data_IF_863417853512
#
_entry.id   IF_863417853512
#
_cell.length_a   1.000
_cell.length_b   1.000
_cell.length_c   1.000
_cell.angle_alpha   90.00
_cell.angle_beta   90.00
_cell.angle_gamma   90.00
#
_symmetry.space_group_name_H-M   'P 1'
#
loop_
_entity.id
_entity.type
_entity.pdbx_description
1 polymer ?
#
# COMPACT_ATOMS: atom_id res chain seq x y z
N UNK A 1 -1.14 -0.86 -6.76
CA UNK A 1 -2.01 -0.41 -5.03
C UNK A 1 -1.14 0.59 -4.29
N UNK A 2 -1.49 1.78 -3.57
CA UNK A 2 -1.02 2.84 -2.95
C UNK A 2 -1.60 2.48 -1.56
N UNK A 3 -0.56 1.86 -0.60
CA UNK A 3 -1.20 2.21 0.82
C UNK A 3 -0.93 3.20 1.64
N UNK A 4 -1.91 3.79 1.66
CA UNK A 4 -2.38 5.37 2.49
C UNK A 4 -2.48 5.24 3.95
N UNK A 5 -1.34 5.57 4.19
CA UNK A 5 -0.92 5.90 5.41
C UNK A 5 -1.60 7.22 6.27
N UNK A 6 -2.19 6.97 6.84
CA UNK A 6 -3.11 8.13 7.46
C UNK A 6 -2.28 8.19 8.92
N UNK A 7 -2.32 9.71 8.90
CA UNK A 7 -2.34 10.57 10.49
C UNK A 7 -3.49 10.80 10.72
N UNK A 8 -4.04 10.06 11.65
CA UNK A 8 -5.52 10.20 12.58
C UNK A 8 -4.77 11.88 13.49
N UNK A 9 -5.97 12.59 13.37
CA UNK A 9 -5.44 13.34 14.89
C UNK A 9 -6.69 13.62 15.51
N UNK A 10 -6.56 12.71 17.31
CA UNK A 10 -7.77 12.50 18.02
C UNK A 10 -7.17 13.12 19.31
N UNK A 11 -8.00 13.71 20.02
CA UNK A 11 -7.67 14.11 21.60
C UNK A 11 -7.86 12.95 22.44
N UNK A 12 -6.92 12.93 23.55
CA UNK A 12 -6.96 12.30 24.86
C UNK A 12 -7.51 13.24 25.64
N UNK A 13 -8.69 12.70 26.14
CA UNK A 13 -9.25 13.23 27.57
C UNK A 13 -8.30 12.71 28.87
N UNK A 14 -8.03 13.20 29.70
CA UNK A 14 -7.03 13.08 30.64
C UNK A 14 -8.05 12.08 32.38
N UNK A 15 -7.54 11.35 32.78
CA UNK A 15 -7.08 11.08 34.15
C UNK A 15 -6.88 9.63 34.53
N UNK A 16 -5.32 10.10 34.99
CA UNK A 16 -4.90 9.42 36.22
C UNK A 16 -3.46 9.61 36.95
N UNK A 17 -3.37 9.88 37.88
CA UNK A 17 -2.14 10.85 38.69
C UNK A 17 -1.47 9.48 39.02
N UNK A 18 0.26 9.81 38.97
CA UNK A 18 1.62 9.59 39.65
C UNK A 18 2.50 10.18 39.47
N UNK A 19 3.35 9.96 40.44
CA UNK A 19 4.36 11.08 41.21
C UNK A 19 5.50 11.62 40.23
N UNK A 20 5.90 12.58 40.63
CA UNK A 20 7.94 13.05 40.95
C UNK A 20 8.44 11.70 41.50
N UNK A 21 9.97 11.64 40.61
CA UNK A 21 11.05 11.19 41.21
C UNK A 21 11.86 11.44 39.60
N UNK A 22 13.06 12.73 40.63
CA UNK A 22 14.31 13.61 40.35
C UNK A 22 15.54 12.89 39.31
N UNK A 23 15.80 13.63 38.65
CA UNK A 23 16.85 13.54 37.82
C UNK A 23 18.14 13.65 38.32
N UNK A 24 19.02 12.83 38.27
CA UNK A 24 20.64 13.14 38.34
C UNK A 24 21.12 12.89 36.81
N UNK A 25 21.90 14.41 36.32
CA UNK A 25 22.81 14.13 35.27
C UNK A 25 24.48 13.46 35.96
N UNK A 26 24.93 13.20 35.00
CA UNK A 26 26.57 12.98 35.30
C UNK A 26 27.36 12.78 33.28
N UNK A 27 28.02 14.01 33.89
CA UNK A 27 29.24 14.19 32.48
C UNK A 27 30.77 14.04 32.79
N UNK A 28 31.43 13.18 32.11
CA UNK A 28 32.86 13.14 31.74
C UNK A 28 33.41 12.72 30.80
N UNK A 29 33.49 13.33 29.57
CA UNK A 29 35.25 13.91 29.04
C UNK A 29 35.66 12.73 29.29
N UNK A 30 36.39 12.33 27.75
CA UNK A 30 37.25 12.72 26.35
C UNK A 30 38.34 12.21 26.72
N UNK A 31 39.13 11.72 26.19
CA UNK A 31 40.97 11.95 25.24
C UNK A 31 41.20 10.80 24.48
N UNK A 32 41.61 11.91 23.55
CA UNK A 32 42.18 11.33 22.07
C UNK A 32 43.94 10.36 22.31
N UNK A 33 44.49 9.95 21.35
CA UNK A 33 44.58 10.09 19.49
C UNK A 33 45.54 8.75 19.66
N UNK A 34 46.07 8.03 18.79
CA UNK A 34 47.01 8.71 17.93
C UNK A 34 47.11 7.38 16.48
N UNK A 35 47.62 7.85 15.37
CA UNK A 35 48.01 7.11 13.91
C UNK A 35 48.88 5.66 14.00
N UNK A 36 48.71 5.50 12.94
CA UNK A 36 48.10 5.58 11.54
C UNK A 36 49.26 5.10 10.20
N UNK A 37 49.26 4.18 9.45
CA UNK A 37 50.20 3.63 8.24
C UNK A 37 49.30 3.32 7.48
N UNK A 38 49.06 4.07 6.29
CA UNK A 38 49.27 4.53 4.84
C UNK A 38 49.50 2.89 3.98
N UNK A 39 48.61 2.59 3.04
CA UNK A 39 48.67 1.81 1.72
C UNK A 39 48.05 1.75 0.64
N UNK A 40 48.10 2.39 -0.35
CA UNK A 40 47.36 3.10 -1.85
C UNK A 40 47.18 1.44 -2.23
N UNK A 41 45.96 0.84 -3.01
CA UNK A 41 46.24 0.91 -4.13
C UNK A 41 44.85 0.55 -4.71
N UNK A 42 44.24 0.99 -6.10
CA UNK A 42 42.92 1.10 -7.15
C UNK A 42 42.29 1.94 -7.15
N UNK A 43 42.08 2.65 -8.07
CA UNK A 43 41.13 3.56 -8.35
C UNK A 43 40.08 3.30 -9.49
N UNK A 44 39.03 3.12 -8.98
CA UNK A 44 38.10 2.71 -10.22
C UNK A 44 36.37 3.03 -9.36
N UNK A 45 36.24 4.01 -9.21
CA UNK A 45 34.81 4.13 -8.46
C UNK A 45 34.24 5.13 -9.37
N UNK A 46 33.14 4.27 -10.17
CA UNK A 46 31.84 4.13 -10.84
C UNK A 46 30.93 5.34 -9.67
N UNK A 47 31.09 6.65 -9.66
CA UNK A 47 29.78 7.39 -8.64
C UNK A 47 29.35 7.36 -9.83
N UNK A 48 27.92 6.06 -8.98
CA UNK A 48 26.66 6.26 -9.62
C UNK A 48 26.15 7.61 -9.05
N UNK A 49 26.45 8.72 -9.68
CA UNK A 49 25.36 10.02 -9.14
C UNK A 49 23.88 9.48 -10.01
N UNK A 50 23.09 9.09 -8.76
CA UNK A 50 21.78 9.06 -9.61
C UNK A 50 21.38 10.58 -10.07
N UNK A 51 20.98 10.83 -11.04
CA UNK A 51 20.45 12.44 -11.47
C UNK A 51 18.99 12.51 -11.19
N UNK A 52 18.68 13.12 -10.38
CA UNK A 52 17.48 13.85 -9.61
C UNK A 52 16.95 14.54 -11.35
N UNK A 53 16.57 13.89 -12.16
CA UNK A 53 16.17 14.65 -13.31
C UNK A 53 15.45 14.10 -14.70
N UNK A 54 14.94 12.71 -14.43
CA UNK A 54 13.88 11.67 -15.17
C UNK A 54 12.69 12.42 -15.30
N UNK A 55 12.12 12.45 -15.79
CA UNK A 55 10.54 12.37 -16.25
C UNK A 55 9.75 10.93 -16.48
N UNK A 56 11.18 10.23 -16.50
CA UNK A 56 10.47 9.05 -16.71
C UNK A 56 10.23 8.02 -15.53
N UNK A 57 8.93 7.34 -15.08
CA UNK A 57 8.84 6.69 -13.76
C UNK A 57 9.22 5.56 -14.23
N UNK A 58 10.20 4.90 -14.96
CA UNK A 58 11.01 3.76 -14.87
C UNK A 58 12.20 3.79 -14.05
N UNK A 59 12.58 5.27 -13.75
CA UNK A 59 13.78 5.25 -13.59
C UNK A 59 13.77 5.73 -11.62
N UNK A 60 12.56 5.45 -11.35
CA UNK A 60 12.49 5.44 -9.96
C UNK A 60 12.07 3.70 -9.49
N UNK A 61 12.78 2.75 -10.26
CA UNK A 61 12.42 1.95 -9.62
C UNK A 61 13.39 1.23 -10.02
N UNK A 62 14.59 0.48 -9.63
CA UNK A 62 15.62 0.16 -9.33
C UNK A 62 15.38 -1.79 -9.43
N UNK A 63 15.10 -2.06 -11.01
CA UNK A 63 14.91 -3.51 -11.30
C UNK A 63 16.17 -4.53 -11.69
N UNK A 64 16.49 -5.58 -11.53
CA UNK A 64 17.38 -6.48 -12.16
C UNK A 64 16.47 -7.06 -13.05
N UNK A 65 15.83 -7.39 -14.22
CA UNK A 65 15.46 -7.51 -15.07
C UNK A 65 16.25 -8.89 -16.08
N UNK A 66 15.77 -10.20 -15.91
CA UNK A 66 17.08 -10.89 -16.74
C UNK A 66 15.71 -11.69 -17.32
N UNK A 67 16.34 -12.38 -18.31
CA UNK A 67 15.67 -12.94 -19.31
C UNK A 67 15.83 -14.20 -18.80
N UNK A 68 14.26 -15.15 -18.56
CA UNK A 68 14.09 -15.95 -17.76
C UNK A 68 14.83 -17.56 -18.86
N UNK A 69 15.21 -17.48 -19.44
CA UNK A 69 15.69 -18.39 -20.36
C UNK A 69 17.46 -18.58 -19.93
N UNK A 70 17.70 -17.55 -19.17
CA UNK A 70 19.35 -17.55 -18.69
C UNK A 70 19.20 -17.35 -16.97
N UNK A 71 17.82 -17.60 -16.36
CA UNK A 71 17.83 -17.97 -15.20
C UNK A 71 17.93 -19.27 -14.63
N UNK A 72 18.47 -20.24 -13.57
CA UNK A 72 18.64 -21.31 -12.75
C UNK A 72 17.31 -21.63 -12.61
N UNK A 73 16.18 -22.78 -12.82
CA UNK A 73 15.31 -23.27 -11.74
C UNK A 73 15.97 -23.73 -10.59
N UNK A 74 14.76 -23.26 -9.86
CA UNK A 74 14.85 -24.04 -8.47
C UNK A 74 15.19 -23.02 -7.33
N UNK A 75 14.96 -23.82 -6.12
CA UNK A 75 15.25 -22.77 -4.97
C UNK A 75 14.38 -22.56 -4.26
N UNK A 76 14.58 -21.87 -2.72
CA UNK A 76 14.10 -21.21 -1.92
C UNK A 76 13.63 -19.81 -1.95
N UNK A 77 12.88 -18.66 -2.14
CA UNK A 77 12.93 -17.49 -1.53
C UNK A 77 12.29 -17.74 -0.16
N UNK A 78 13.22 -16.26 0.43
CA UNK A 78 12.00 -16.17 1.83
C UNK A 78 12.14 -14.73 1.85
N UNK A 79 10.64 -14.28 2.20
CA UNK A 79 10.02 -12.99 2.45
C UNK A 79 9.21 -12.77 3.91
N UNK A 80 9.84 -11.38 4.55
CA UNK A 80 8.95 -11.12 6.10
C UNK A 80 7.87 -10.76 5.52
N UNK A 81 7.07 -11.09 6.00
CA UNK A 81 5.09 -10.95 6.56
C UNK A 81 5.53 -9.79 7.73
N UNK A 82 4.95 -8.76 7.71
CA UNK A 82 4.67 -7.85 8.84
C UNK A 82 3.71 -8.21 9.88
N UNK A 83 2.70 -8.96 9.10
CA UNK A 83 0.98 -9.00 9.70
C UNK A 83 0.61 -10.12 9.40
N UNK A 84 0.68 -11.09 10.11
CA UNK A 84 -0.58 -12.77 9.34
C UNK A 84 -2.22 -12.09 9.45
N UNK A 85 -2.86 -12.45 8.12
CA UNK A 85 -4.23 -12.05 8.00
C UNK A 85 -4.88 -13.13 8.87
N UNK A 86 -6.38 -12.79 9.21
CA UNK A 86 -7.29 -13.24 10.23
C UNK A 86 -8.22 -13.49 9.25
N UNK A 87 -8.40 -13.61 7.87
CA UNK A 87 -9.03 -13.70 6.96
C UNK A 87 -8.56 -13.83 5.70
N UNK A 88 -8.38 -15.41 4.96
CA UNK A 88 -7.73 -15.26 3.79
C UNK A 88 -8.19 -14.90 2.88
N UNK A 89 -9.65 -14.30 2.48
CA UNK A 89 -9.86 -13.33 1.83
C UNK A 89 -9.48 -12.40 1.43
N UNK A 90 -8.71 -12.01 0.54
CA UNK A 90 -8.23 -10.80 0.12
C UNK A 90 -8.85 -9.79 -0.20
N UNK A 91 -10.29 -10.34 -0.51
CA UNK A 91 -11.28 -9.49 -1.06
C UNK A 91 -12.61 -9.11 0.17
N UNK A 92 -12.27 -9.67 1.18
CA UNK A 92 -12.54 -9.46 2.51
C UNK A 92 -11.94 -8.00 3.27
N UNK A 93 -12.66 -7.32 3.83
CA UNK A 93 -11.99 -6.25 4.57
C UNK A 93 -10.73 -6.92 5.53
N UNK A 94 -11.46 -7.81 6.42
CA UNK A 94 -10.49 -8.52 7.38
C UNK A 94 -8.98 -9.24 6.47
N UNK A 95 -8.80 -9.38 5.18
CA UNK A 95 -8.37 -10.07 4.83
C UNK A 95 -7.33 -9.05 3.68
N UNK A 96 -7.69 -7.95 3.58
CA UNK A 96 -7.22 -6.93 2.71
C UNK A 96 -6.51 -6.12 3.65
N UNK A 97 -5.03 -6.90 4.01
CA UNK A 97 -3.51 -6.62 4.35
C UNK A 97 -2.43 -6.86 3.44
N UNK A 98 -1.82 -5.52 3.04
CA UNK A 98 -0.51 -5.35 2.21
C UNK A 98 0.05 -7.22 2.08
N UNK A 99 0.81 -7.30 3.38
CA UNK A 99 1.75 -8.81 3.65
C UNK A 99 0.67 -9.89 2.93
N UNK A 100 -1.21 -10.00 3.16
CA UNK A 100 -1.35 -10.89 2.70
C UNK A 100 -1.41 -10.97 0.63
N UNK A 101 -1.28 -9.69 0.52
CA UNK A 101 -1.34 -9.60 -1.16
C UNK A 101 -0.25 -9.55 -1.35
N UNK A 102 1.00 -9.92 -0.89
CA UNK A 102 1.99 -10.60 -1.69
C UNK A 102 2.05 -12.17 -1.87
N UNK A 103 1.36 -12.64 -0.73
CA UNK A 103 0.93 -13.86 -1.28
C UNK A 103 -0.38 -14.28 -1.98
N UNK A 104 -1.20 -13.33 -2.18
CA UNK A 104 -2.54 -13.66 -3.16
C UNK A 104 -2.33 -12.89 -4.37
N UNK A 105 -1.12 -12.06 -4.61
CA UNK A 105 -0.65 -11.91 -6.10
C UNK A 105 -0.17 -13.24 -6.75
N UNK A 106 0.47 -14.10 -5.87
CA UNK A 106 1.26 -15.26 -6.79
C UNK A 106 0.18 -16.62 -6.77
N UNK A 107 -1.25 -16.77 -5.84
CA UNK A 107 -1.94 -17.61 -5.75
C UNK A 107 -3.27 -17.03 -6.20
N UNK A 108 -3.65 -16.15 -6.72
CA UNK A 108 -5.22 -15.87 -6.98
C UNK A 108 -4.86 -15.02 -8.30
N UNK A 109 -5.89 -14.99 -9.10
CA UNK A 109 -6.59 -14.83 -10.73
C UNK A 109 -6.18 -13.25 -10.65
N UNK A 110 -4.91 -12.92 -10.90
CA UNK A 110 -4.47 -11.44 -11.56
C UNK A 110 -4.72 -11.36 -12.56
N UNK A 111 -5.81 -10.33 -13.23
CA UNK A 111 -6.16 -10.00 -14.37
C UNK A 111 -4.87 -8.95 -15.23
N UNK A 112 -4.63 -8.11 -14.34
CA UNK A 112 -3.43 -7.08 -14.92
C UNK A 112 -2.11 -6.81 -14.20
N UNK A 113 -1.32 -6.79 -14.54
CA UNK A 113 0.09 -5.89 -14.11
C UNK A 113 0.71 -4.83 -15.00
N UNK A 114 1.07 -3.83 -13.91
CA UNK A 114 1.72 -2.66 -14.46
C UNK A 114 3.56 -2.54 -14.69
N UNK A 115 3.45 -2.21 -15.44
CA UNK A 115 5.15 -2.11 -16.03
C UNK A 115 5.29 -0.72 -14.73
N UNK A 116 6.89 -0.37 -14.62
CA UNK A 116 7.58 0.85 -13.73
C UNK A 116 7.18 2.21 -14.46
N UNK A 117 6.90 1.97 -16.37
CA UNK A 117 6.03 2.86 -16.50
C UNK A 117 4.41 3.17 -16.37
N UNK A 118 4.24 2.59 -15.45
CA UNK A 118 2.69 2.76 -15.30
C UNK A 118 1.82 2.00 -16.47
N UNK A 119 2.41 1.66 -17.32
CA UNK A 119 1.67 0.74 -18.69
C UNK A 119 1.25 -0.18 -18.16
N UNK A 120 -0.37 -0.70 -17.82
CA UNK A 120 -0.82 -1.72 -17.94
C UNK A 120 -0.52 -2.54 -18.87
N UNK A 121 -0.85 -3.98 -18.44
CA UNK A 121 -0.24 -5.05 -19.03
C UNK A 121 -1.60 -6.56 -18.73
N UNK A 122 -1.90 -6.81 -19.35
CA UNK A 122 -2.59 -8.21 -19.39
C UNK A 122 -1.62 -9.61 -19.18
N UNK A 123 -2.33 -10.21 -18.10
CA UNK A 123 -1.71 -11.51 -17.79
C UNK A 123 -2.06 -13.05 -18.20
N UNK A 124 -1.77 -13.67 -18.28
CA UNK A 124 -2.41 -15.20 -18.61
C UNK A 124 -3.56 -15.56 -19.10
N UNK A 125 -4.46 -14.75 -17.91
CA UNK A 125 -5.89 -15.07 -17.17
C UNK A 125 -6.64 -14.13 -19.11
N UNK A 126 -5.73 -13.04 -19.69
CA UNK A 126 -6.70 -12.37 -20.43
C UNK A 126 -6.79 -12.92 -21.97
N UNK A 127 -6.77 -12.85 -23.25
CA UNK A 127 -6.73 -12.96 -24.57
C UNK A 127 -5.85 -12.07 -25.34
N UNK A 128 -6.33 -10.80 -24.65
CA UNK A 128 -6.06 -9.25 -25.27
C UNK A 128 -6.66 -8.66 -23.97
N UNK A 129 -6.20 -6.97 -24.26
CA UNK A 129 -6.68 -6.20 -23.24
C UNK A 129 -8.42 -6.03 -23.51
N UNK A 130 -9.10 -5.90 -22.76
CA UNK A 130 -10.53 -5.83 -22.45
C UNK A 130 -10.88 -4.64 -23.32
N UNK A 131 -11.81 -4.72 -24.55
CA UNK A 131 -12.38 -3.85 -25.17
C UNK A 131 -13.77 -2.79 -24.55
N UNK A 132 -12.98 -1.58 -24.52
CA UNK A 132 -14.23 -0.58 -23.77
C UNK A 132 -14.69 0.54 -24.97
N UNK A 133 -16.59 0.45 -25.38
CA UNK A 133 -17.04 1.57 -25.57
C UNK A 133 -18.06 2.16 -24.64
N UNK A 134 -17.47 3.12 -25.04
CA UNK A 134 -18.82 4.05 -24.58
C UNK A 134 -19.77 4.85 -25.32
N UNK A 135 -21.12 4.51 -25.24
CA UNK A 135 -22.21 4.73 -26.31
C UNK A 135 -23.05 5.54 -25.12
N UNK A 136 -24.07 7.16 -25.25
CA UNK A 136 -25.26 7.32 -24.36
C UNK A 136 -25.15 6.98 -23.23
N UNK A 137 -23.77 7.87 -22.67
CA UNK A 137 -23.70 7.20 -21.11
C UNK A 137 -23.25 6.45 -20.47
N UNK A 138 -23.32 5.27 -20.91
CA UNK A 138 -23.18 3.86 -20.61
C UNK A 138 -21.68 3.83 -20.95
N UNK A 139 -20.65 3.01 -20.30
CA UNK A 139 -19.75 2.01 -20.87
C UNK A 139 -20.11 0.55 -21.05
N UNK A 140 -19.67 -0.17 -21.78
CA UNK A 140 -19.47 -1.20 -22.15
C UNK A 140 -18.23 -1.46 -22.45
N UNK A 141 -17.55 -2.99 -21.21
CA UNK A 141 -16.53 -3.59 -21.28
C UNK A 141 -16.29 -5.11 -21.50
N UNK A 142 -15.79 -5.31 -22.34
CA UNK A 142 -15.69 -7.04 -23.10
C UNK A 142 -14.54 -7.21 -22.69
N UNK A 143 -14.64 -8.37 -21.71
CA UNK A 143 -13.17 -9.39 -21.56
C UNK A 143 -13.39 -10.65 -22.06
N UNK A 144 -12.12 -10.94 -22.66
CA UNK A 144 -12.10 -12.47 -23.54
C UNK A 144 -10.93 -13.30 -22.66
N UNK A 145 -11.87 -14.52 -22.08
CA UNK A 145 -10.81 -14.62 -20.91
C UNK A 145 -9.99 -16.44 -21.80
N UNK A 146 -8.69 -16.37 -21.41
CA UNK A 146 -8.41 -17.56 -21.86
C UNK A 146 -8.99 -18.50 -21.22
N UNK A 147 -8.90 -19.82 -22.80
CA UNK A 147 -9.90 -20.83 -22.30
C UNK A 147 -9.31 -21.98 -21.20
N UNK A 148 -8.10 -21.87 -21.62
CA UNK A 148 -7.13 -22.82 -20.63
C UNK A 148 -7.26 -22.31 -18.88
N UNK A 149 -7.83 -21.59 -18.56
CA UNK A 149 -8.00 -20.39 -17.19
C UNK A 149 -8.86 -21.73 -16.30
N UNK A 150 -7.91 -22.14 -15.45
CA UNK A 150 -9.21 -23.03 -14.66
C UNK A 150 -8.91 -22.59 -13.44
N UNK A 151 -9.39 -22.95 -12.33
CA UNK A 151 -8.98 -23.47 -10.86
C UNK A 151 -8.35 -24.42 -9.78
N UNK A 152 -8.13 -24.23 -8.84
CA UNK A 152 -7.01 -25.88 -8.56
C UNK A 152 -8.20 -26.38 -8.10
N UNK A 153 -9.41 -26.46 -8.01
CA UNK A 153 -10.75 -27.84 -7.92
C UNK A 153 -10.87 -27.83 -9.32
N UNK A 154 -10.27 -27.89 -10.29
CA UNK A 154 -10.77 -28.14 -12.03
C UNK A 154 -11.71 -27.31 -12.47
N UNK A 155 -12.33 -26.73 -11.76
CA UNK A 155 -13.74 -25.76 -12.48
C UNK A 155 -12.60 -24.43 -13.46
N UNK A 156 -13.78 -24.22 -14.37
CA UNK A 156 -13.15 -23.41 -15.82
C UNK A 156 -13.12 -21.53 -14.98
N UNK A 157 -12.37 -20.66 -15.42
CA UNK A 157 -12.65 -19.67 -14.68
C UNK A 157 -13.49 -18.70 -15.95
N UNK A 158 -14.49 -18.04 -15.90
CA UNK A 158 -15.83 -18.12 -16.78
C UNK A 158 -16.70 -16.71 -16.40
N UNK A 159 -17.21 -16.44 -17.12
CA UNK A 159 -18.70 -14.54 -16.63
C UNK A 159 -18.70 -15.07 -15.44
N UNK A 160 -18.87 -16.31 -14.48
CA UNK A 160 -19.46 -16.48 -13.44
C UNK A 160 -18.05 -16.06 -11.82
N UNK A 161 -17.32 -16.15 -12.39
CA UNK A 161 -16.12 -15.35 -11.71
C UNK A 161 -16.41 -14.26 -11.89
N UNK A 162 -16.94 -12.69 -12.75
CA UNK A 162 -16.78 -11.76 -12.51
C UNK A 162 -18.33 -11.60 -12.05
N UNK A 163 -19.27 -12.11 -11.95
CA UNK A 163 -20.19 -12.15 -11.49
C UNK A 163 -20.11 -12.29 -9.89
N UNK A 164 -19.93 -13.74 -9.31
CA UNK A 164 -19.42 -13.97 -8.64
C UNK A 164 -18.83 -12.52 -7.48
N UNK A 165 -17.30 -11.95 -8.50
CA UNK A 165 -16.82 -11.13 -7.72
C UNK A 165 -17.54 -9.60 -7.75
N UNK A 166 -17.91 -9.07 -8.92
CA UNK A 166 -19.28 -8.17 -9.16
C UNK A 166 -20.25 -8.08 -7.73
N UNK A 167 -20.86 -9.15 -7.58
CA UNK A 167 -21.90 -9.25 -6.61
C UNK A 167 -21.19 -9.06 -5.14
N UNK A 168 -20.09 -9.66 -4.98
CA UNK A 168 -18.99 -9.51 -3.79
C UNK A 168 -18.56 -7.98 -3.02
N UNK A 169 -18.45 -7.49 -3.95
CA UNK A 169 -17.74 -6.14 -4.32
C UNK A 169 -18.47 -5.06 -4.08
N UNK A 170 -19.79 -5.23 -4.93
CA UNK A 170 -20.85 -4.16 -5.75
C UNK A 170 -21.20 -3.52 -4.13
N UNK A 171 -21.47 -4.33 -2.86
CA UNK A 171 -22.28 -4.01 -1.62
C UNK A 171 -21.85 -2.38 -0.68
N UNK A 172 -22.70 -1.43 -1.28
CA UNK A 172 -22.76 -0.61 0.94
C UNK A 172 -23.91 -1.26 1.17
N UNK A 173 -23.04 -1.44 2.77
CA UNK A 173 -23.55 -1.58 3.54
C UNK A 173 -25.68 -1.13 3.76
N UNK A 174 -25.98 -2.23 4.17
CA UNK A 174 -26.92 -2.58 4.65
C UNK A 174 -27.63 -4.43 4.85
N UNK A 175 -28.59 -4.66 5.48
CA UNK A 175 -29.13 -5.92 5.39
C UNK A 175 -28.80 -6.97 4.33
N UNK A 176 -27.80 -8.16 5.23
CA UNK A 176 -27.74 -9.39 4.35
C UNK A 176 -27.11 -9.75 3.34
N UNK A 177 -26.03 -8.39 3.29
CA UNK A 177 -25.34 -8.53 2.07
C UNK A 177 -23.47 -8.13 2.21
N UNK A 178 -22.85 -8.20 1.31
CA UNK A 178 -21.54 -8.58 1.51
C UNK A 178 -20.87 -6.89 2.00
N UNK A 179 -21.41 -6.96 3.33
CA UNK A 179 -20.76 -5.54 4.25
C UNK A 179 -19.42 -5.41 4.40
N UNK A 180 -18.59 -6.74 4.05
CA UNK A 180 -17.08 -6.12 4.56
C UNK A 180 -16.59 -6.41 2.91
N UNK A 181 -16.43 -6.00 2.12
CA UNK A 181 -16.25 -5.90 0.78
C UNK A 181 -14.73 -5.06 0.69
N UNK A 182 -13.76 -5.83 0.15
CA UNK A 182 -12.39 -4.50 0.45
C UNK A 182 -12.23 -3.69 -0.52
N UNK A 183 -13.10 -3.54 -1.52
CA UNK A 183 -12.81 -2.92 -2.75
C UNK A 183 -14.06 -2.83 -3.50
N UNK A 184 -14.97 -1.66 -2.86
CA UNK A 184 -16.12 -1.22 -3.86
C UNK A 184 -16.21 -0.29 -4.60
N UNK A 185 -15.20 0.89 -4.67
CA UNK A 185 -15.02 1.36 -6.37
C UNK A 185 -15.16 0.56 -7.32
N UNK A 186 -16.07 1.47 -8.15
CA UNK A 186 -16.09 1.12 -9.44
C UNK A 186 -17.36 0.16 -9.54
N UNK A 187 -17.33 -0.84 -8.79
CA UNK A 187 -18.58 -1.89 -8.90
C UNK A 187 -19.83 -1.32 -8.21
N UNK A 188 -20.27 -0.37 -7.78
CA UNK A 188 -21.34 0.37 -7.25
C UNK A 188 -22.04 1.05 -8.61
N UNK A 189 -21.17 1.24 -9.75
CA UNK A 189 -21.40 1.63 -11.12
C UNK A 189 -21.64 0.86 -12.18
N UNK A 190 -21.08 -0.34 -11.83
CA UNK A 190 -21.60 -1.61 -12.59
C UNK A 190 -23.35 -1.86 -12.56
N UNK A 191 -23.75 -1.78 -13.86
CA UNK A 191 -25.58 -2.21 -14.07
C UNK A 191 -25.40 -3.72 -14.40
N UNK A 192 -24.44 -3.91 -15.06
CA UNK A 192 -24.86 -6.02 -15.13
C UNK A 192 -23.55 -6.45 -15.62
N UNK A 193 -22.78 -7.92 -15.14
CA UNK A 193 -22.56 -8.43 -15.23
C UNK A 193 -22.58 -9.72 -16.38
N UNK A 194 -22.78 -9.90 -17.38
CA UNK A 194 -23.00 -10.95 -18.05
C UNK A 194 -22.32 -12.21 -19.37
N UNK A 195 -23.00 -13.13 -19.57
CA UNK A 195 -22.14 -13.78 -20.71
C UNK A 195 -22.13 -13.57 -22.08
N UNK A 196 -20.97 -13.29 -22.61
CA UNK A 196 -21.46 -13.09 -23.91
C UNK A 196 -21.26 -14.21 -25.27
N UNK A 197 -21.11 -13.96 -26.13
CA UNK A 197 -21.08 -15.36 -27.59
C UNK A 197 -20.42 -17.24 -26.44
N UNK A 198 -19.43 -17.05 -25.81
CA UNK A 198 -19.29 -18.12 -24.92
C UNK A 198 -19.00 -17.78 -23.45
N UNK A 199 -18.87 -18.92 -22.59
CA UNK A 199 -18.80 -18.64 -21.45
C UNK A 199 -17.71 -17.68 -20.84
N UNK A 200 -16.94 -18.34 -21.85
CA UNK A 200 -15.05 -17.23 -21.35
C UNK A 200 -15.28 -15.27 -21.71
N UNK A 201 -16.20 -14.91 -22.93
CA UNK A 201 -16.58 -13.84 -23.26
C UNK A 201 -17.42 -13.51 -21.73
N UNK A 202 -16.76 -11.99 -21.34
CA UNK A 202 -17.59 -11.40 -20.02
C UNK A 202 -18.06 -9.88 -20.81
N UNK A 203 -19.19 -9.58 -20.95
CA UNK A 203 -19.98 -7.96 -21.01
C UNK A 203 -19.83 -7.64 -19.34
N UNK A 204 -19.19 -6.43 -19.50
CA UNK A 204 -19.83 -5.80 -18.10
C UNK A 204 -20.04 -3.96 -18.53
N UNK A 205 -21.50 -3.71 -18.05
CA UNK A 205 -21.82 -2.40 -18.35
C UNK A 205 -22.09 -1.71 -17.36
N UNK A 206 -21.74 -0.60 -16.95
CA UNK A 206 -21.64 0.48 -16.75
C UNK A 206 -22.78 1.13 -16.49
N UNK A 207 -23.48 2.30 -15.74
CA UNK A 207 -24.55 2.55 -15.22
C UNK A 207 -23.49 4.71 -15.92
N UNK A 208 -22.30 4.61 -15.42
CA UNK A 208 -21.76 5.91 -15.71
C UNK A 208 -19.85 5.27 -16.35
N UNK A 209 -19.50 6.12 -17.36
CA UNK A 209 -17.44 5.61 -17.37
C UNK A 209 -16.87 5.70 -16.03
N UNK A 210 -16.19 4.13 -15.93
CA UNK A 210 -15.14 4.13 -14.90
C UNK A 210 -13.58 4.16 -15.68
N UNK A 211 -12.78 4.58 -15.07
CA UNK A 211 -11.35 4.77 -15.52
C UNK A 211 -9.86 4.47 -14.40
N UNK A 212 -9.14 4.24 -14.59
CA UNK A 212 -8.60 2.68 -15.05
C UNK A 212 -9.43 1.49 -15.11
N UNK A 213 -10.25 1.29 -16.36
CA UNK A 213 -11.11 0.13 -16.44
C UNK A 213 -9.76 -1.31 -15.72
N UNK A 214 -8.71 -0.84 -15.95
CA UNK A 214 -7.94 -2.00 -15.40
C UNK A 214 -7.70 -2.15 -13.41
N UNK A 215 -8.11 -1.49 -12.93
CA UNK A 215 -8.43 -1.44 -11.23
C UNK A 215 -9.26 -2.33 -10.93
N UNK A 216 -10.66 -2.55 -12.00
CA UNK A 216 -11.43 -3.20 -12.14
C UNK A 216 -11.56 -4.82 -12.31
N UNK A 217 -11.71 -6.06 -11.58
CA UNK A 217 -11.41 -6.93 -11.89
C UNK A 217 -10.35 -7.44 -11.87
N UNK A 218 -9.52 -6.83 -10.86
CA UNK A 218 -8.00 -6.69 -10.88
C UNK A 218 -7.95 -8.26 -10.54
N UNK A 219 -8.43 -8.69 -9.42
CA UNK A 219 -8.49 -10.19 -9.00
C UNK A 219 -9.95 -10.30 -9.13
N UNK A 220 -9.98 -12.01 -9.38
CA UNK A 220 -11.56 -12.59 -9.17
C UNK A 220 -11.40 -13.42 -7.84
N UNK A 221 -12.85 -13.37 -7.98
CA UNK A 221 -12.83 -15.00 -6.83
C UNK A 221 -13.61 -15.61 -7.00
N UNK A 222 -13.22 -17.31 -6.65
CA UNK A 222 -14.16 -17.99 -7.06
C UNK A 222 -15.51 -18.32 -6.39
N UNK A 223 -16.40 -18.68 -7.35
CA UNK A 223 -17.66 -18.57 -7.43
C UNK A 223 -18.42 -19.46 -5.86
N UNK A 224 -17.89 -20.67 -5.76
CA UNK A 224 -18.19 -21.01 -4.38
C UNK A 224 -17.92 -19.88 -2.91
N UNK A 225 -16.95 -19.13 -3.04
CA UNK A 225 -17.00 -18.05 -1.60
C UNK A 225 -17.84 -17.33 -1.76
N UNK A 226 -17.98 -16.77 -3.11
CA UNK A 226 -19.07 -15.72 -3.15
C UNK A 226 -20.59 -16.22 -3.55
N UNK A 227 -20.90 -17.37 -3.26
CA UNK A 227 -22.50 -18.08 -3.14
C UNK A 227 -23.24 -17.22 -2.43
N UNK A 228 -22.98 -16.68 -1.15
CA UNK A 228 -23.87 -15.63 -0.21
C UNK A 228 -22.96 -15.30 0.29
N UNK A 229 -23.44 -14.13 1.29
CA UNK A 229 -22.34 -13.08 2.40
C UNK A 229 -21.98 -13.83 3.20
N UNK A 230 -22.57 -14.82 3.90
CA UNK A 230 -22.33 -15.77 5.11
C UNK A 230 -21.28 -16.33 4.36
N UNK A 231 -20.97 -17.31 3.56
CA UNK A 231 -19.99 -18.33 2.94
C UNK A 231 -18.53 -17.11 2.50
N UNK A 232 -19.04 -15.94 2.24
CA UNK A 232 -18.06 -14.80 2.09
C UNK A 232 -17.46 -14.52 3.05
N UNK A 233 -18.02 -14.36 4.13
CA UNK A 233 -17.08 -13.55 5.64
C UNK A 233 -16.90 -14.84 6.29
N UNK A 234 -16.94 -16.14 6.53
CA UNK A 234 -16.98 -17.34 7.21
C UNK A 234 -15.66 -18.06 6.30
N UNK A 235 -16.06 -18.34 5.22
CA UNK A 235 -15.23 -19.89 4.30
C UNK A 235 -13.91 -19.76 4.73
N UNK A 236 -12.84 -18.96 4.25
CA UNK A 236 -11.66 -18.26 3.99
C UNK A 236 -11.22 -17.80 5.54
N UNK A 237 -12.43 -17.50 6.46
CA UNK A 237 -11.58 -16.82 7.80
C UNK A 237 -10.34 -17.78 8.62
N UNK A 238 -10.64 -19.02 8.76
CA UNK A 238 -9.59 -19.68 8.96
C UNK A 238 -8.81 -20.98 8.35
N UNK A 239 -9.40 -20.89 6.71
CA UNK A 239 -8.85 -22.05 5.92
C UNK A 239 -8.30 -21.16 4.53
N UNK A 240 -7.33 -21.31 4.44
CA UNK A 240 -6.77 -20.68 3.21
C UNK A 240 -7.01 -21.47 1.68
N UNK A 241 -8.32 -22.10 1.67
CA UNK A 241 -8.84 -22.77 0.38
C UNK A 241 -7.97 -22.49 -0.56
N UNK A 242 -6.92 -23.10 -0.93
CA UNK A 242 -5.93 -23.47 -2.16
C UNK A 242 -6.26 -24.35 -3.14
N UNK A 243 -7.67 -24.90 -2.99
CA UNK A 243 -8.39 -25.18 -4.07
C UNK A 243 -9.33 -24.14 -4.68
N UNK A 244 -10.02 -23.32 -4.06
CA UNK A 244 -10.68 -22.52 -4.56
C UNK A 244 -10.03 -21.23 -5.41
N UNK A 245 -8.57 -21.24 -5.73
CA UNK A 245 -7.53 -20.23 -5.81
C UNK A 245 -7.41 -20.97 -7.43
N UNK A 246 -6.64 -20.05 -8.06
CA UNK A 246 -5.77 -19.63 -9.11
C UNK A 246 -4.36 -19.29 -9.36
N UNK A 247 -3.69 -19.36 -9.57
CA UNK A 247 -2.26 -18.48 -9.69
C UNK A 247 -0.95 -19.42 -9.72
N UNK A 248 -0.20 -19.27 -10.51
CA UNK A 248 1.37 -19.71 -10.69
C UNK A 248 1.97 -20.57 -9.51
N UNK A 249 1.75 -19.88 -8.18
CA UNK A 249 2.27 -20.87 -7.16
C UNK A 249 0.49 -21.19 -6.58
N UNK A 250 0.49 -22.32 -5.50
CA UNK A 250 -0.30 -22.61 -4.50
C UNK A 250 0.27 -22.89 -3.64
N UNK A 251 -0.43 -22.19 -2.21
CA UNK A 251 -0.30 -22.60 -1.13
C UNK A 251 -0.24 -23.82 -0.42
N UNK A 252 1.08 -24.05 0.21
CA UNK A 252 0.94 -25.46 -0.26
C UNK A 252 1.10 -25.63 2.02
N UNK A 253 0.99 -24.43 2.61
CA UNK A 253 1.31 -24.77 4.29
C UNK A 253 0.87 -23.37 4.56
N UNK A 254 0.36 -23.27 5.73
CA UNK A 254 0.29 -21.91 6.58
C UNK A 254 0.20 -22.43 7.82
N UNK A 255 1.31 -22.19 8.77
CA UNK A 255 1.53 -22.69 11.12
C UNK A 255 1.48 -21.34 11.26
N UNK A 256 -0.05 -21.19 11.69
CA UNK A 256 0.09 -20.23 12.28
C UNK A 256 1.19 -19.99 14.10
N UNK A 257 1.86 -21.14 14.41
CA UNK A 257 2.44 -21.30 15.38
C UNK A 257 3.87 -20.43 14.88
N UNK A 258 4.63 -21.14 13.75
CA UNK A 258 5.44 -20.39 13.46
C UNK A 258 5.55 -18.98 12.96
N UNK A 259 4.26 -18.80 12.57
CA UNK A 259 3.64 -17.43 11.65
C UNK A 259 4.45 -17.68 10.35
N UNK A 260 4.04 -18.58 9.79
CA UNK A 260 4.45 -18.86 8.39
C UNK A 260 3.58 -19.13 7.37
N UNK A 261 4.02 -18.47 6.56
CA UNK A 261 3.29 -19.55 5.45
C UNK A 261 4.28 -19.73 3.65
N UNK A 262 4.04 -21.29 3.33
CA UNK A 262 4.41 -21.65 2.25
C UNK A 262 3.95 -21.73 0.89
N UNK A 263 4.16 -21.05 -0.16
CA UNK A 263 4.01 -21.30 -1.46
C UNK A 263 4.80 -22.08 -2.64
N UNK A 264 3.82 -23.47 -3.29
CA UNK A 264 5.04 -24.06 -4.28
C UNK A 264 4.47 -23.59 -5.80
N UNK A 265 5.23 -24.20 -6.44
CA UNK A 265 4.57 -23.59 -8.16
C UNK A 265 3.70 -24.81 -8.07
N UNK A 266 2.37 -24.42 -8.76
CA UNK A 266 1.01 -24.79 -9.13
C UNK A 266 1.02 -25.50 -10.45
N UNK A 267 0.70 -27.18 -10.13
CA UNK A 267 0.73 -27.93 -11.35
C UNK A 267 -0.16 -27.97 -12.14
N UNK A 268 -1.44 -26.90 -12.08
CA UNK A 268 -2.88 -26.32 -12.88
C UNK A 268 -2.50 -25.44 -13.72
N UNK A 269 -1.29 -24.36 -13.58
CA UNK A 269 -0.57 -23.50 -14.06
C UNK A 269 -0.59 -23.81 -15.58
N UNK A 270 -1.43 -23.04 -16.52
CA UNK A 270 -1.19 -23.39 -18.06
C UNK A 270 -0.18 -21.88 -18.49
N UNK A 271 0.09 -21.17 -17.86
CA UNK A 271 0.78 -20.16 -18.22
C UNK A 271 2.75 -20.21 -17.95
N UNK A 272 3.54 -19.39 -17.82
CA UNK A 272 4.48 -19.74 -17.61
C UNK A 272 5.09 -20.22 -16.28
N UNK A 273 5.42 -21.68 -15.78
CA UNK A 273 5.90 -22.10 -14.83
C UNK A 273 6.81 -20.96 -14.09
N UNK A 274 6.14 -21.50 -12.45
CA UNK A 274 7.85 -20.76 -11.60
C UNK A 274 8.94 -21.10 -12.38
N UNK A 275 9.96 -20.01 -11.31
CA UNK A 275 11.21 -20.53 -11.55
C UNK A 275 12.10 -21.25 -10.51
N UNK A 276 10.96 -20.58 -9.42
CA UNK A 276 11.33 -21.09 -7.82
C UNK A 276 10.33 -22.48 -7.39
N UNK A 277 11.28 -23.22 -6.59
CA UNK A 277 10.37 -24.68 -6.15
C UNK A 277 9.60 -23.93 -4.96
N UNK A 278 10.32 -22.93 -4.27
CA UNK A 278 9.10 -22.65 -3.01
C UNK A 278 9.57 -21.13 -2.37
N UNK A 279 8.50 -20.41 -1.87
CA UNK A 279 8.40 -19.04 -1.27
C UNK A 279 7.50 -19.17 -0.01
N UNK A 280 8.87 -19.01 1.17
CA UNK A 280 8.58 -18.91 2.42
C UNK A 280 8.32 -17.43 2.42
N UNK A 281 7.12 -16.98 3.71
CA UNK A 281 6.96 -16.32 4.11
C UNK A 281 6.83 -16.22 5.89
N UNK A 282 7.32 -15.67 6.48
CA UNK A 282 7.71 -15.31 7.94
C UNK A 282 7.01 -14.07 8.09
N UNK A 283 6.30 -14.24 9.51
CA UNK A 283 5.78 -12.90 10.39
C UNK A 283 6.91 -12.74 11.15
N UNK A 284 8.05 -11.38 11.01
CA UNK A 284 9.36 -10.74 12.00
C UNK A 284 8.51 -9.18 12.22
N UNK A 285 8.80 -9.07 13.37
CA UNK A 285 9.02 -7.14 13.60
C UNK A 285 10.02 -6.44 12.98
N UNK A 286 9.70 -5.35 12.75
CA UNK A 286 10.94 -4.92 11.70
C UNK A 286 12.83 -4.52 12.35
N UNK A 287 12.30 -4.68 13.85
CA UNK A 287 13.83 -4.67 14.58
C UNK A 287 14.51 -6.59 14.11
N UNK A 288 14.04 -7.19 13.55
CA UNK A 288 14.49 -8.49 13.85
C UNK A 288 15.32 -8.64 12.40
N UNK A 289 14.66 -7.66 11.49
CA UNK A 289 14.67 -8.23 9.98
C UNK A 289 15.92 -8.17 9.22
N UNK A 290 16.68 -7.05 9.94
CA UNK A 290 18.25 -6.69 9.54
C UNK A 290 18.99 -7.70 9.91
N UNK A 291 18.80 -8.19 11.09
CA UNK A 291 19.45 -9.03 11.51
C UNK A 291 19.45 -10.59 10.75
N UNK A 292 18.36 -11.13 10.44
CA UNK A 292 17.75 -12.00 10.25
C UNK A 292 18.40 -12.59 8.05
N UNK A 293 18.26 -10.88 7.97
CA UNK A 293 18.73 -10.95 6.66
C UNK A 293 20.31 -10.83 6.47
N UNK A 294 21.33 -10.69 7.20
CA UNK A 294 22.88 -10.96 7.66
C UNK A 294 22.94 -12.48 7.75
N UNK A 295 21.93 -13.02 8.68
CA UNK A 295 22.13 -14.74 9.09
C UNK A 295 22.07 -15.09 7.85
N UNK A 296 21.07 -14.53 6.51
CA UNK A 296 20.54 -15.70 5.45
C UNK A 296 19.18 -16.35 5.61
N UNK A 297 18.75 -15.91 6.97
CA UNK A 297 17.74 -16.54 7.12
C UNK A 297 16.16 -15.48 6.50
N UNK A 298 16.31 -14.83 5.68
CA UNK A 298 15.33 -14.19 4.75
C UNK A 298 16.37 -13.41 3.77
N UNK A 299 15.58 -13.30 2.39
CA UNK A 299 16.17 -13.25 1.14
C UNK A 299 16.02 -11.63 0.81
N UNK A 300 14.75 -10.98 1.22
CA UNK A 300 14.76 -9.44 0.97
C UNK A 300 14.47 -8.86 2.52
N UNK A 301 14.62 -7.65 2.81
CA UNK A 301 14.48 -6.36 3.94
C UNK A 301 14.46 -5.44 3.26
N UNK A 302 13.37 -4.26 4.00
CA UNK A 302 13.14 -2.97 3.55
C UNK A 302 14.53 -2.49 4.31
N UNK A 303 15.11 -0.85 3.57
CA UNK A 303 16.01 0.04 4.18
C UNK A 303 15.33 1.32 3.97
N UNK A 304 14.81 1.79 4.98
CA UNK A 304 14.02 2.52 5.15
C UNK A 304 14.90 4.16 5.63
N UNK A 305 16.03 3.82 6.39
CA UNK A 305 16.61 5.17 7.27
C UNK A 305 17.80 4.99 7.13
N UNK A 306 19.26 6.07 7.40
CA UNK A 306 20.46 6.03 7.55
C UNK A 306 20.68 5.04 8.38
N UNK A 307 20.25 4.63 9.65
CA UNK A 307 20.69 3.67 10.57
C UNK A 307 20.45 2.14 10.12
N UNK A 308 19.81 1.88 9.55
CA UNK A 308 19.08 0.69 8.85
C UNK A 308 20.37 -0.05 7.68
N UNK A 309 20.36 0.89 6.94
CA UNK A 309 21.40 1.09 5.81
C UNK A 309 23.17 1.07 6.50
N UNK A 310 23.43 2.04 7.53
CA UNK A 310 24.83 1.55 8.22
C UNK A 310 24.55 0.12 8.82
N UNK A 311 23.83 -0.38 9.16
CA UNK A 311 23.57 -1.77 10.12
C UNK A 311 23.84 -2.54 8.77
N UNK A 312 22.90 -2.82 7.84
CA UNK A 312 23.35 -3.35 6.55
C UNK A 312 24.63 -3.69 5.61
N UNK A 313 25.34 -2.46 5.57
CA UNK A 313 26.63 -2.41 4.61
C UNK A 313 27.47 -2.87 5.18
N UNK A 314 28.14 -3.69 3.82
CA UNK A 314 29.26 -4.75 4.44
C UNK A 314 28.57 -6.32 4.20
N UNK A 315 27.76 -6.35 4.02
CA UNK A 315 26.81 -7.66 4.12
C UNK A 315 27.28 -8.32 2.87
N UNK A 316 27.57 -9.65 2.69
CA UNK A 316 28.25 -9.73 1.72
C UNK A 316 26.90 -10.53 0.23
N UNK A 317 27.25 -10.22 -0.35
CA UNK A 317 25.73 -10.85 -1.18
C UNK A 317 24.83 -9.94 -1.51
N UNK A 318 24.76 -8.92 -0.83
CA UNK A 318 23.52 -8.15 -0.52
C UNK A 318 23.76 -7.22 -2.37
N UNK A 319 22.64 -6.62 -2.69
CA UNK A 319 22.22 -5.99 -3.66
C UNK A 319 21.32 -4.81 -3.03
N UNK A 320 21.76 -3.51 -2.99
CA UNK A 320 20.78 -2.56 -2.51
C UNK A 320 19.90 -1.99 -3.83
N UNK A 321 19.09 -2.42 -3.81
CA UNK A 321 17.61 -1.56 -4.64
C UNK A 321 16.93 -0.64 -4.14
N UNK A 322 16.49 0.50 -4.91
CA UNK A 322 15.29 1.31 -4.54
C UNK A 322 13.91 1.13 -5.48
N UNK A 323 13.03 1.32 -4.82
CA UNK A 323 11.54 1.73 -5.17
C UNK A 323 10.99 2.81 -4.83
N UNK A 324 10.79 3.64 -6.04
CA UNK A 324 9.62 4.75 -5.16
C UNK A 324 8.32 4.43 -4.98
N UNK A 325 7.98 4.29 -3.25
CA UNK A 325 6.52 4.00 -3.17
C UNK A 325 5.45 4.47 -3.85
N UNK A 326 3.82 3.83 -4.39
CA UNK A 326 2.77 4.22 -4.80
C UNK A 326 1.69 4.86 -3.87
N UNK A 327 2.27 5.50 -2.95
CA UNK A 327 1.35 5.55 -2.24
C UNK A 327 1.81 7.24 -1.50
N UNK A 328 0.82 8.24 -0.86
CA UNK A 328 1.00 9.26 -0.57
C UNK A 328 1.03 9.62 1.21
N UNK A 329 1.75 10.21 1.55
CA UNK A 329 0.95 10.42 3.07
C UNK A 329 0.50 11.24 3.40
N UNK A 330 -1.42 11.22 3.92
CA UNK A 330 -1.91 12.42 4.29
C UNK A 330 -2.00 12.97 5.36
N UNK A 331 -2.32 14.09 5.55
CA UNK A 331 -2.73 14.77 7.05
C UNK A 331 -4.18 14.99 6.81
N UNK A 332 -5.08 13.98 7.05
CA UNK A 332 -6.77 14.19 7.67
C UNK A 332 -6.88 14.88 8.58
N UNK A 333 -7.92 15.93 8.34
CA UNK A 333 -8.04 16.84 9.47
C UNK A 333 -9.76 16.50 9.99
N UNK A 334 -9.81 15.61 10.84
CA UNK A 334 -11.34 15.73 11.42
C UNK A 334 -11.75 16.55 12.01
N UNK A 335 -13.46 17.08 10.90
CA UNK A 335 -13.52 18.33 11.03
C UNK A 335 -14.77 18.53 12.09
N UNK A 336 -14.93 17.38 12.88
CA UNK A 336 -15.58 16.86 13.64
C UNK A 336 -14.92 17.27 15.24
N UNK A 337 -13.73 17.23 15.19
CA UNK A 337 -13.08 18.25 16.66
C UNK A 337 -12.80 19.26 17.05
N UNK A 338 -13.44 19.74 18.03
CA UNK A 338 -13.55 20.91 18.67
C UNK A 338 -12.27 21.83 17.97
N UNK A 339 -10.96 21.40 17.84
CA UNK A 339 -9.98 22.22 17.71
C UNK A 339 -10.30 22.14 15.72
N UNK A 340 -10.37 21.25 15.23
CA UNK A 340 -9.79 21.30 13.84
C UNK A 340 -11.15 21.58 13.15
N UNK A 341 -12.51 21.57 13.61
CA UNK A 341 -13.29 22.46 12.59
C UNK A 341 -13.48 23.28 12.26
N UNK A 342 -12.32 24.28 12.79
CA UNK A 342 -11.96 25.57 12.79
C UNK A 342 -10.88 25.52 11.18
N UNK A 343 -11.59 26.41 10.06
CA UNK A 343 -10.31 26.05 9.27
C UNK A 343 -9.46 27.17 9.50
N UNK A 344 -9.14 28.08 10.45
CA UNK A 344 -8.35 29.14 10.36
C UNK A 344 -6.73 28.01 11.05
N UNK A 345 -7.70 27.33 11.72
CA UNK A 345 -6.30 25.99 12.39
C UNK A 345 -5.77 25.16 11.57
N UNK A 346 -6.81 24.44 10.59
CA UNK A 346 -6.31 23.99 9.70
C UNK A 346 -5.25 24.41 8.33
N UNK A 347 -5.51 26.19 8.49
CA UNK A 347 -4.71 26.66 7.24
C UNK A 347 -3.53 26.70 7.78
N UNK A 348 -3.44 27.34 9.24
CA UNK A 348 -2.55 27.55 10.27
C UNK A 348 -1.24 26.69 10.12
N UNK A 349 -1.93 24.99 11.02
CA UNK A 349 -1.41 24.17 10.56
C UNK A 349 -0.43 23.59 9.44
N UNK A 350 -0.69 23.73 7.86
CA UNK A 350 -0.76 23.32 6.52
C UNK A 350 0.52 25.05 6.56
N UNK A 351 0.22 26.51 7.17
CA UNK A 351 1.49 27.31 7.04
C UNK A 351 2.01 26.85 8.14
N UNK A 352 2.45 26.43 9.10
CA UNK A 352 3.58 26.03 10.19
C UNK A 352 3.96 24.86 9.86
N UNK A 353 4.14 24.08 8.52
CA UNK A 353 4.48 23.04 8.03
C UNK A 353 5.17 22.83 7.16
N UNK A 354 6.94 23.19 7.61
CA UNK A 354 7.95 22.91 6.56
C UNK A 354 7.92 21.80 5.74
N UNK A 355 7.34 21.17 4.91
CA UNK A 355 7.23 20.26 3.90
C UNK A 355 9.17 19.41 3.84
N UNK A 356 9.87 20.82 2.44
CA UNK A 356 11.10 20.72 2.70
C UNK A 356 12.24 19.94 3.86
N UNK A 357 11.73 20.62 4.84
CA UNK A 357 12.57 20.31 5.98
C UNK A 357 11.95 18.67 6.40
N UNK A 358 11.12 18.47 6.64
CA UNK A 358 10.75 17.16 6.39
C UNK A 358 11.34 15.90 5.24
N UNK A 359 11.27 16.89 3.94
CA UNK A 359 11.91 15.98 3.29
C UNK A 359 13.07 15.35 3.88
N UNK A 360 13.87 16.51 3.71
CA UNK A 360 15.53 16.85 3.81
C UNK A 360 15.88 15.33 5.31
N UNK A 361 14.55 15.45 6.10
CA UNK A 361 14.97 14.48 7.60
C UNK A 361 14.85 13.55 6.94
N UNK A 362 13.74 13.15 6.57
CA UNK A 362 13.27 11.53 5.83
C UNK A 362 14.23 10.99 5.06
N UNK A 363 14.95 11.62 4.01
CA UNK A 363 16.34 11.20 3.30
C UNK A 363 18.00 11.61 3.71
N UNK A 364 17.57 11.95 5.07
CA UNK A 364 18.66 12.34 5.70
C UNK A 364 19.79 10.95 5.47
N UNK A 365 20.92 10.93 5.00
CA UNK A 365 22.31 9.85 5.16
C UNK A 365 21.80 8.66 4.52
N UNK A 366 20.28 8.63 3.41
CA UNK A 366 20.44 7.94 2.57
C UNK A 366 20.51 8.54 1.40
N UNK A 367 21.10 8.08 0.08
CA UNK A 367 21.95 7.83 -1.07
C UNK A 367 20.69 8.19 -2.32
N UNK A 368 19.39 8.42 -1.75
CA UNK A 368 18.19 8.60 -2.56
C UNK A 368 17.12 9.72 -2.15
N UNK A 369 16.71 10.70 -2.59
CA UNK A 369 15.79 11.82 -2.41
C UNK A 369 14.66 12.09 -3.33
N UNK A 370 13.50 12.54 -2.69
CA UNK A 370 12.35 12.58 -3.28
C UNK A 370 11.71 14.30 -3.66
N UNK A 371 11.01 14.75 -4.86
CA UNK A 371 10.52 16.01 -4.75
C UNK A 371 8.98 15.80 -3.90
N UNK A 372 8.78 16.91 -3.43
CA UNK A 372 7.51 16.86 -2.12
C UNK A 372 6.65 16.47 -3.45
N UNK A 373 5.30 16.16 -2.74
CA UNK A 373 4.05 15.99 -3.41
C UNK A 373 3.46 17.15 -3.50
N UNK A 374 3.56 17.59 -4.51
CA UNK A 374 2.70 19.30 -4.64
C UNK A 374 1.54 18.79 -5.48
N UNK A 375 1.37 17.77 -5.87
CA UNK A 375 -0.50 17.71 -6.71
C UNK A 375 -1.62 16.59 -5.64
N UNK A 376 -2.55 17.44 -4.95
CA UNK A 376 -3.24 16.47 -4.45
C UNK A 376 -4.28 15.14 -5.22
N UNK A 377 -3.33 15.13 -6.79
CA UNK A 377 -4.20 14.27 -7.38
C UNK A 377 -3.35 13.24 -8.18
N UNK A 378 -2.10 13.90 -8.76
CA UNK A 378 -1.00 13.45 -9.11
C UNK A 378 0.26 12.75 -8.05
N UNK A 379 1.25 11.87 -8.79
CA UNK A 379 2.35 11.55 -7.85
C UNK A 379 3.05 12.74 -8.28
N UNK A 380 4.58 13.07 -7.51
CA UNK A 380 5.87 13.81 -7.81
C UNK A 380 6.16 13.67 -9.30
N UNK A 381 6.11 12.31 -9.63
CA UNK A 381 6.51 11.95 -11.04
C UNK A 381 5.95 12.33 -11.91
N UNK A 382 4.57 11.78 -11.57
CA UNK A 382 3.51 12.16 -13.15
C UNK A 382 3.85 13.73 -13.73
N UNK A 383 3.85 13.80 -15.08
CA UNK A 383 3.96 15.16 -16.29
C UNK A 383 3.25 15.74 -15.93
N UNK A 384 1.80 15.58 -15.24
CA UNK A 384 0.32 16.39 -15.12
C UNK A 384 0.38 16.82 -13.40
N UNK A 385 1.65 16.54 -12.92
CA UNK A 385 1.41 16.83 -11.92
C UNK A 385 2.10 18.42 -11.26
N UNK A 386 1.12 19.15 -11.64
CA UNK A 386 1.19 20.86 -11.15
C UNK A 386 0.91 20.74 -9.17
N UNK A 387 1.73 22.10 -8.95
CA UNK A 387 1.56 22.01 -7.53
C UNK A 387 0.35 23.05 -7.30
N UNK A 388 -0.60 22.17 -6.78
CA UNK A 388 -2.05 22.58 -6.40
C UNK A 388 -2.59 22.49 -5.10
N UNK A 389 -1.05 22.65 -4.12
CA UNK A 389 -1.18 22.70 -2.84
C UNK A 389 -1.76 24.76 -2.37
N UNK A 390 -3.32 24.23 -1.24
CA UNK A 390 -3.45 25.67 -1.33
C UNK A 390 -2.94 26.86 -0.38
N UNK A 391 -1.81 26.40 -0.03
CA UNK A 391 -0.71 27.08 1.14
C UNK A 391 0.77 27.10 1.19
N UNK A 392 1.38 27.99 1.45
CA UNK A 392 3.00 27.75 1.71
C UNK A 392 3.15 27.82 2.67
N UNK A 393 4.30 27.21 3.23
CA UNK A 393 5.02 27.29 4.44
C UNK A 393 5.58 29.02 5.01
N UNK A 394 4.90 29.39 5.72
CA UNK A 394 5.19 30.23 6.43
C UNK A 394 4.87 30.43 7.90
N UNK A 395 5.73 30.57 9.06
CA UNK A 395 5.30 30.25 10.46
C UNK A 395 5.00 31.79 10.98
N UNK A 396 5.33 32.81 9.69
CA UNK A 396 4.50 34.43 10.19
C UNK A 396 2.87 34.45 10.00
N UNK A 397 2.71 33.77 8.81
CA UNK A 397 1.05 34.29 8.76
C UNK A 397 0.18 32.86 9.00
N UNK A 398 0.96 31.67 9.59
CA UNK A 398 0.70 30.94 10.40
C UNK A 398 -0.02 31.61 12.17
N UNK A 399 0.88 32.06 12.64
CA UNK A 399 0.62 32.79 13.57
C UNK A 399 -0.29 33.69 13.47
N UNK A 400 -0.19 34.83 12.46
CA UNK A 400 -1.25 35.79 12.38
C UNK A 400 -2.92 35.08 12.20
N UNK A 401 -2.61 34.08 11.22
CA UNK A 401 -4.14 33.21 10.91
C UNK A 401 -4.59 32.90 12.34
N UNK A 402 -4.04 32.26 13.28
CA UNK A 402 -4.32 31.90 14.55
C UNK A 402 -4.74 33.29 15.61
N UNK A 403 -4.01 33.79 15.35
CA UNK A 403 -4.44 35.63 16.05
C UNK A 403 -5.45 35.83 15.85
N UNK A 404 -5.74 36.21 14.58
CA UNK A 404 -6.90 36.68 13.90
C UNK A 404 -8.16 35.75 14.18
N UNK A 405 -8.00 34.52 14.35
CA UNK A 405 -9.09 33.54 14.59
C UNK A 405 -9.35 33.50 16.05
N UNK A 406 -8.76 34.53 17.24
CA UNK A 406 -8.53 34.27 18.06
C UNK A 406 -7.68 33.34 19.31
N UNK A 407 -6.86 32.61 18.59
CA UNK A 407 -5.82 31.77 19.29
C UNK A 407 -4.27 32.42 19.80
N UNK A 408 -4.75 32.38 20.67
CA UNK A 408 -3.73 33.77 21.54
C UNK A 408 -2.26 33.07 22.09
N UNK A 409 -1.42 33.56 21.75
CA UNK A 409 -0.20 32.63 22.60
C UNK A 409 -0.28 32.78 24.25
N UNK A 410 0.37 31.64 24.54
CA UNK A 410 0.00 31.57 25.82
C UNK A 410 1.08 32.40 26.83
N UNK A 411 0.80 33.31 27.45
CA UNK A 411 1.73 34.00 28.16
C UNK A 411 2.54 33.53 28.88
N UNK A 412 4.15 33.56 28.57
CA UNK A 412 5.39 32.89 29.05
C UNK A 412 4.98 33.07 31.04
N UNK A 413 5.11 32.19 31.46
CA UNK A 413 4.71 32.30 32.90
C UNK A 413 3.28 31.58 33.34
N UNK A 414 2.41 31.65 32.81
CA UNK A 414 1.02 31.88 33.28
C UNK A 414 0.82 30.33 33.65
N UNK A 415 0.29 29.93 34.46
CA UNK A 415 -0.58 28.51 34.52
C UNK A 415 -1.96 28.76 34.04
N UNK A 416 -2.75 29.87 33.70
CA UNK A 416 -3.90 29.96 32.46
C UNK A 416 -4.14 28.89 31.38
N UNK A 417 -4.98 28.46 31.28
CA UNK A 417 -5.69 28.03 30.11
C UNK A 417 -5.49 29.00 28.98
N UNK A 418 -5.33 28.53 27.42
CA UNK A 418 -5.40 29.87 26.70
C UNK A 418 -6.72 29.93 26.45
N UNK A 419 -6.92 31.28 26.55
CA UNK A 419 -8.38 32.02 26.26
C UNK A 419 -9.05 30.87 24.76
N UNK A 420 -8.44 30.31 23.92
CA UNK A 420 -8.75 29.28 23.19
C UNK A 420 -7.92 28.21 22.92
N UNK A 421 -7.63 26.63 24.06
CA UNK A 421 -6.69 26.29 23.86
C UNK A 421 -7.09 24.98 22.46
N UNK A 422 -6.40 25.01 21.33
CA UNK A 422 -5.83 24.20 20.56
C UNK A 422 -4.98 22.81 20.73
N UNK A 423 -5.81 21.83 21.27
CA UNK A 423 -5.02 20.86 21.33
C UNK A 423 -5.77 19.90 20.37
N UNK A 424 -4.59 18.73 20.01
CA UNK A 424 -4.81 18.12 18.72
C UNK A 424 -4.14 16.93 18.94
N UNK A 425 -3.81 15.41 19.16
CA UNK A 425 -2.93 14.59 19.26
C UNK A 425 -3.07 13.93 17.90
N UNK A 426 -1.79 13.44 17.42
CA UNK A 426 -1.76 12.53 16.21
C UNK A 426 -1.53 11.17 16.71
N UNK A 427 -2.05 10.40 15.26
CA UNK A 427 -2.37 9.09 15.65
C UNK A 427 -2.16 8.54 14.03
N UNK A 428 -1.06 7.29 13.85
CA UNK A 428 -0.80 7.02 12.52
C UNK A 428 -1.63 5.81 12.71
N UNK A 429 -2.33 5.59 11.55
CA UNK A 429 -3.71 4.38 10.93
C UNK A 429 -2.91 3.98 9.65
N UNK A 430 -2.62 2.81 9.14
CA UNK A 430 -2.72 2.17 8.16
C UNK A 430 -4.09 1.85 8.04
N UNK A 431 -5.07 2.30 7.27
CA UNK A 431 -6.16 2.26 6.19
C UNK A 431 -6.06 1.04 4.97
N UNK A 432 -6.67 0.12 5.43
CA UNK A 432 -7.02 -0.79 3.94
C UNK A 432 -8.56 -0.06 3.86
N UNK A 433 -8.22 0.23 2.47
CA UNK A 433 -9.32 0.92 1.21
C UNK A 433 -10.84 1.08 2.54
N UNK A 434 -11.30 2.10 3.23
CA UNK A 434 -12.38 2.37 3.90
C UNK A 434 -12.62 3.73 3.46
N UNK A 435 -14.33 3.83 2.82
CA UNK A 435 -14.61 4.67 2.48
C UNK A 435 -14.68 6.20 3.29
N UNK A 436 -14.57 7.51 2.53
CA UNK A 436 -15.30 8.65 2.83
C UNK A 436 -16.38 8.78 2.35
N UNK A 437 -17.48 8.37 3.53
CA UNK A 437 -19.21 8.76 2.95
C UNK A 437 -19.52 10.18 3.25
N UNK A 438 -19.12 11.23 2.01
CA UNK A 438 -19.72 12.33 2.28
C UNK A 438 -21.04 11.99 2.26
N UNK A 439 -21.91 12.62 3.67
CA UNK A 439 -23.22 12.60 4.06
C UNK A 439 -23.64 14.15 3.57
N UNK A 440 -24.51 14.73 2.28
CA UNK A 440 -25.22 16.03 2.87
C UNK A 440 -26.12 15.71 3.75
N UNK A 441 -25.57 16.93 4.59
CA UNK A 441 -26.87 17.13 5.99
C UNK A 441 -28.24 17.28 4.82
N UNK A 442 -29.11 16.54 5.34
CA UNK A 442 -30.70 17.26 4.93
C UNK A 442 -30.75 18.29 5.38
N UNK A 443 -31.11 19.49 4.85
CA UNK A 443 -31.80 20.49 5.89
C UNK A 443 -32.62 20.26 6.37
N UNK A 444 -32.85 20.80 7.77
CA UNK A 444 -34.25 20.78 8.57
C UNK A 444 -35.26 21.81 8.23
N UNK A 445 -36.52 21.79 7.70
CA UNK A 445 -38.09 22.11 7.74
C UNK A 445 -38.29 22.57 9.01
#
# INVERSE_FOLDING_TARGET
MGEVTLVWVACSGKDNAVSKRRCTMAVAIVMAAVLGVSGCAGGGGQDSKSSVGSHDPASLVQRNPQDRAHMDKGGTAVFVMKTFPTNYNGLHTDGNNHSWGQITAATDPMLFIYSPQGASARTEYLIKMPHVEVSGGKQVVTYDLNPKAIWNDGTKIDWTAFEATWKSQRASVDEGKYNNSGATAGYEDIESVEKGDTPEQVVVTFKKPFNPITEIFASLIHPKVAKDPETFNTLMKTDPHPELRSGPFVIKEIDDQSRTAVIVPNNKWWGNAPMLDRVVFRQMEESATILAFKNGEIDATDVANKARLEQIRGTAGMELRHSQLLYNNVYIFNANSPSLKDIAVRKAIWQGLDREQLRKIRFNGIDYTEKPVESGLFFSFDPRAENNMPVKFDPQAARKTLQDAGYLPRPTGSSRKMARSCRFATQLLAMPHCKQRWRRPSSPS
#
